data_IF_230706676702
#
_entry.id   IF_230706676702
#
_cell.length_a   1.000
_cell.length_b   1.000
_cell.length_c   1.000
_cell.angle_alpha   90.00
_cell.angle_beta   90.00
_cell.angle_gamma   90.00
#
_symmetry.space_group_name_H-M   'P 1'
#
loop_
_entity.id
_entity.type
_entity.pdbx_description
1 polymer ?
#
# COMPACT_ATOMS: atom_id res chain seq x y z
N UNK A 1 -17.60 22.25 -3.61
CA UNK A 1 -16.38 22.86 -3.67
C UNK A 1 -15.32 23.28 -2.97
N UNK A 2 -15.73 23.47 -1.20
CA UNK A 2 -14.70 23.30 -0.54
C UNK A 2 -13.89 22.89 -0.18
N UNK A 3 -14.94 21.20 0.13
CA UNK A 3 -13.74 19.94 0.44
C UNK A 3 -12.99 19.48 -0.47
N UNK A 4 -13.08 19.74 -1.64
CA UNK A 4 -11.78 19.46 -2.99
C UNK A 4 -10.38 20.42 -2.06
N UNK A 5 -11.19 21.32 -2.24
CA UNK A 5 -10.13 22.72 -1.75
C UNK A 5 -8.99 22.44 -0.97
N UNK A 6 -10.01 22.03 -0.04
CA UNK A 6 -9.20 22.10 1.86
C UNK A 6 -8.23 20.22 1.51
N UNK A 7 -9.20 19.90 0.74
CA UNK A 7 -8.32 18.15 0.49
C UNK A 7 -6.61 18.48 -0.38
N UNK A 8 -6.55 19.57 -1.42
CA UNK A 8 -5.99 19.64 -2.13
C UNK A 8 -4.96 20.63 -1.32
N UNK A 9 -4.94 22.03 -0.32
CA UNK A 9 -4.38 22.47 0.42
C UNK A 9 -3.56 21.13 1.19
N UNK A 10 -3.78 20.43 2.01
CA UNK A 10 -3.68 19.44 2.82
C UNK A 10 -2.26 18.52 1.98
N UNK A 11 -2.84 18.37 0.62
CA UNK A 11 -1.65 17.32 -0.38
C UNK A 11 -0.56 18.41 -0.22
N UNK A 12 -0.80 19.86 -0.59
CA UNK A 12 0.27 20.77 -0.95
C UNK A 12 2.14 20.76 0.46
N UNK A 13 0.65 21.06 1.40
CA UNK A 13 1.27 21.26 2.68
C UNK A 13 2.47 19.69 2.82
N UNK A 14 1.85 18.60 3.16
CA UNK A 14 2.50 17.08 2.74
C UNK A 14 3.39 17.22 2.17
N UNK A 15 3.45 17.93 0.74
CA UNK A 15 4.54 17.37 -0.22
C UNK A 15 5.77 18.79 0.00
N UNK A 16 5.25 19.81 0.73
CA UNK A 16 6.28 20.70 1.27
C UNK A 16 7.14 20.62 2.66
N UNK A 17 7.06 19.52 3.64
CA UNK A 17 6.99 19.07 4.24
C UNK A 17 7.97 17.80 4.30
N UNK A 18 8.04 17.35 3.31
CA UNK A 18 9.19 15.77 2.70
C UNK A 18 10.08 16.60 1.97
N UNK A 19 10.01 17.77 1.74
CA UNK A 19 11.41 18.63 0.60
C UNK A 19 11.94 19.44 2.38
N UNK A 20 11.28 19.82 3.17
CA UNK A 20 12.12 20.27 4.73
C UNK A 20 13.35 19.40 4.68
N UNK A 21 14.69 19.83 5.17
CA UNK A 21 15.74 19.19 5.61
C UNK A 21 15.53 18.80 6.88
N UNK A 22 16.38 18.03 7.99
CA UNK A 22 16.13 17.37 9.13
C UNK A 22 16.02 18.64 10.60
N UNK A 23 16.54 19.68 10.59
CA UNK A 23 16.84 21.24 11.08
C UNK A 23 15.27 21.72 10.82
N UNK A 24 14.71 21.76 9.91
CA UNK A 24 13.64 22.64 9.64
C UNK A 24 12.39 21.85 10.33
N UNK A 25 12.35 20.08 10.02
CA UNK A 25 11.53 19.36 10.66
C UNK A 25 11.49 19.35 11.88
N UNK A 26 12.67 19.17 12.96
CA UNK A 26 12.85 19.48 14.13
C UNK A 26 11.81 21.07 15.06
N UNK A 27 12.52 22.11 14.16
CA UNK A 27 11.76 22.99 14.57
C UNK A 27 10.52 23.05 14.79
N UNK A 28 9.59 22.72 13.21
CA UNK A 28 8.35 22.52 12.93
C UNK A 28 7.60 21.33 14.14
N UNK A 29 8.47 20.17 14.81
CA UNK A 29 7.73 19.44 15.52
C UNK A 29 7.95 20.21 16.72
N UNK A 30 9.40 20.90 17.24
CA UNK A 30 9.31 21.10 18.50
C UNK A 30 8.02 22.28 19.05
N UNK A 31 7.55 23.21 17.70
CA UNK A 31 6.37 24.49 17.45
C UNK A 31 4.68 23.83 17.60
N UNK A 32 4.70 22.83 16.41
CA UNK A 32 3.78 22.28 15.76
C UNK A 32 2.98 21.27 17.32
N UNK A 33 4.10 20.55 17.89
CA UNK A 33 3.88 18.67 19.08
C UNK A 33 4.45 19.30 19.97
N UNK A 34 3.74 19.22 21.37
CA UNK A 34 4.30 18.76 22.43
C UNK A 34 5.54 17.56 22.42
N UNK A 35 5.72 17.17 21.55
CA UNK A 35 6.18 15.57 21.72
C UNK A 35 7.95 15.59 22.42
N UNK A 36 7.91 15.10 23.15
CA UNK A 36 9.14 14.63 23.86
C UNK A 36 10.06 13.81 23.26
N UNK A 37 11.32 14.52 22.91
CA UNK A 37 12.55 13.53 22.43
C UNK A 37 12.84 14.10 20.76
N UNK A 38 12.17 15.43 20.16
CA UNK A 38 12.29 15.75 18.86
C UNK A 38 13.72 15.49 18.16
N UNK A 39 14.61 16.21 18.83
CA UNK A 39 16.11 15.87 18.94
C UNK A 39 16.39 14.27 18.39
N UNK A 40 16.43 13.59 19.03
CA UNK A 40 16.88 11.91 18.62
C UNK A 40 16.11 11.32 17.64
N UNK A 41 15.03 11.94 17.17
CA UNK A 41 13.96 11.19 15.67
C UNK A 41 14.86 11.54 14.58
N UNK A 42 14.61 10.48 13.53
CA UNK A 42 15.02 10.48 12.61
C UNK A 42 14.25 10.83 11.60
N UNK A 43 14.41 11.59 10.38
CA UNK A 43 13.87 12.07 9.53
C UNK A 43 12.38 11.70 9.47
N UNK A 44 12.37 10.56 8.95
CA UNK A 44 10.98 9.56 8.90
C UNK A 44 9.88 9.52 9.88
N UNK A 45 10.74 9.84 10.97
CA UNK A 45 9.65 9.45 12.30
C UNK A 45 9.35 11.14 12.46
N UNK A 46 9.97 11.85 12.31
CA UNK A 46 9.52 13.75 12.36
C UNK A 46 8.42 13.66 11.69
N UNK A 47 8.97 13.17 10.14
CA UNK A 47 7.51 13.02 9.07
C UNK A 47 6.25 12.89 9.62
N UNK A 48 6.34 11.57 9.47
CA UNK A 48 5.16 10.87 10.54
C UNK A 48 4.27 12.09 11.25
N UNK A 49 5.46 12.29 12.52
CA UNK A 49 4.57 12.64 14.03
C UNK A 49 4.12 14.30 13.59
N UNK A 50 4.78 14.67 12.61
CA UNK A 50 3.94 16.09 12.28
C UNK A 50 2.95 16.07 11.01
N UNK A 51 2.50 15.25 10.28
CA UNK A 51 1.67 15.12 9.47
C UNK A 51 0.32 14.13 10.46
N UNK A 52 0.84 13.29 11.41
CA UNK A 52 -0.28 13.65 12.38
C UNK A 52 -0.50 13.81 13.06
N UNK A 53 0.15 15.10 13.84
CA UNK A 53 -0.42 16.18 14.83
C UNK A 53 -1.39 17.27 13.46
N UNK A 54 -0.68 17.27 12.56
CA UNK A 54 -1.59 18.23 11.40
C UNK A 54 -2.60 17.65 10.47
N UNK A 55 -3.10 16.39 11.11
CA UNK A 55 -4.29 15.84 10.71
C UNK A 55 -4.29 15.39 8.81
N UNK A 56 -3.57 15.07 8.43
CA UNK A 56 -2.98 14.96 7.44
C UNK A 56 -2.50 13.35 6.62
N UNK A 57 -4.09 12.84 7.37
CA UNK A 57 -4.31 11.42 6.83
C UNK A 57 -2.97 11.24 5.72
N UNK A 58 -2.29 10.15 5.53
CA UNK A 58 -1.16 9.81 4.69
C UNK A 58 -2.21 8.88 4.09
N UNK A 59 -2.62 9.06 3.05
CA UNK A 59 -2.31 8.71 1.59
C UNK A 59 -1.06 8.01 1.50
N UNK A 60 -1.10 6.70 1.67
CA UNK A 60 0.04 5.98 1.65
C UNK A 60 0.14 5.48 0.27
N UNK A 61 1.66 6.31 0.01
CA UNK A 61 1.78 6.24 -1.50
C UNK A 61 1.41 4.82 -1.90
N UNK A 62 1.25 3.89 -3.27
CA UNK A 62 1.19 3.16 -3.74
C UNK A 62 1.97 2.33 -3.41
N UNK A 63 3.30 2.81 -3.67
CA UNK A 63 4.52 1.90 -3.23
C UNK A 63 4.62 1.19 -1.84
N UNK A 64 3.92 2.08 -0.71
CA UNK A 64 3.97 1.33 0.55
C UNK A 64 2.38 0.28 0.75
N UNK A 65 1.45 0.20 -0.15
CA UNK A 65 0.55 -0.49 -0.95
C UNK A 65 1.23 -1.77 -1.48
N UNK A 66 2.12 -1.58 -1.91
CA UNK A 66 2.45 -2.89 -2.92
C UNK A 66 3.72 -3.63 -1.22
N UNK A 67 4.16 -3.27 -0.66
CA UNK A 67 4.83 -4.04 0.50
C UNK A 67 3.77 -4.49 1.88
N UNK A 68 2.35 -3.85 1.76
CA UNK A 68 1.53 -4.46 2.85
C UNK A 68 0.37 -5.27 1.81
N UNK A 69 0.33 -5.02 0.38
CA UNK A 69 -0.56 -6.05 -0.57
C UNK A 69 0.04 -7.29 -0.67
N UNK A 70 1.28 -7.32 -0.16
CA UNK A 70 1.58 -9.10 0.08
C UNK A 70 -0.06 -9.44 0.22
N UNK A 71 -0.50 -9.77 -1.05
CA UNK A 71 -1.99 -10.94 -1.47
C UNK A 71 -1.78 -12.22 -0.41
N UNK A 72 -1.87 -11.87 0.70
CA UNK A 72 -1.61 -12.93 2.22
C UNK A 72 -1.46 -14.63 1.41
N UNK A 73 -0.70 -15.40 1.84
CA UNK A 73 -0.35 -16.72 0.59
C UNK A 73 -1.46 -17.25 1.07
N UNK A 74 -2.49 -17.16 1.61
CA UNK A 74 -3.83 -17.88 2.03
C UNK A 74 -4.89 -16.81 0.96
N UNK A 75 -4.45 -15.91 0.53
CA UNK A 75 -5.65 -15.28 -0.31
C UNK A 75 -5.48 -15.22 -1.72
N UNK A 76 -4.66 -16.00 -2.34
CA UNK A 76 -3.67 -16.60 -3.42
C UNK A 76 -4.66 -17.88 -3.37
N UNK A 77 -4.11 -18.79 -2.07
CA UNK A 77 -4.38 -20.20 -2.31
C UNK A 77 -6.20 -20.01 -2.57
N UNK A 78 -6.98 -19.02 -2.25
CA UNK A 78 -8.47 -19.25 -1.88
C UNK A 78 -8.72 -18.66 -3.32
N UNK A 79 -8.25 -17.87 -4.10
CA UNK A 79 -8.68 -17.44 -5.60
C UNK A 79 -7.89 -18.83 -6.49
N UNK A 80 -6.65 -19.31 -6.32
CA UNK A 80 -6.81 -20.56 -6.88
C UNK A 80 -7.65 -21.68 -6.93
N UNK A 81 -8.17 -22.09 -5.47
CA UNK A 81 -9.45 -22.58 -5.31
C UNK A 81 -10.76 -22.83 -6.04
N UNK A 82 -11.06 -21.09 -6.46
CA UNK A 82 -12.48 -20.63 -7.35
C UNK A 82 -11.67 -20.93 -8.88
N UNK A 83 -10.66 -20.41 -9.06
CA UNK A 83 -9.93 -20.76 -10.20
C UNK A 83 -10.08 -22.20 -11.07
N UNK A 84 -10.07 -23.09 -9.98
CA UNK A 84 -10.16 -24.68 -10.01
C UNK A 84 -11.41 -24.74 -10.18
N UNK A 85 -12.59 -24.23 -9.49
CA UNK A 85 -13.97 -24.44 -9.87
C UNK A 85 -14.55 -24.00 -11.03
N UNK A 86 -13.80 -22.98 -11.36
CA UNK A 86 -14.23 -22.08 -13.10
C UNK A 86 -13.66 -23.34 -13.77
N UNK A 87 -12.51 -23.83 -13.88
CA UNK A 87 -11.74 -24.18 -14.37
C UNK A 87 -13.01 -25.64 -15.30
N UNK A 88 -13.47 -26.47 -13.90
CA UNK A 88 -14.02 -27.79 -14.36
C UNK A 88 -14.94 -27.27 -15.07
N UNK A 89 -16.04 -26.38 -14.58
CA UNK A 89 -17.08 -25.61 -15.30
C UNK A 89 -17.08 -25.20 -16.87
N UNK A 90 -15.89 -24.32 -17.31
CA UNK A 90 -15.34 -24.53 -18.22
C UNK A 90 -14.89 -26.03 -19.18
N UNK A 91 -14.91 -26.83 -18.22
CA UNK A 91 -14.40 -27.94 -19.18
C UNK A 91 -15.80 -28.93 -19.50
N UNK A 92 -16.61 -28.41 -18.63
CA UNK A 92 -17.92 -29.07 -18.96
C UNK A 92 -19.03 -28.64 -19.87
N UNK A 93 -18.75 -27.20 -20.12
CA UNK A 93 -19.12 -26.30 -21.13
C UNK A 93 -17.94 -26.60 -22.41
N UNK A 94 -17.13 -27.81 -22.48
CA UNK A 94 -16.19 -27.71 -23.34
C UNK A 94 -15.68 -26.44 -23.65
N UNK A 95 -15.32 -25.38 -23.49
CA UNK A 95 -14.71 -24.27 -23.58
C UNK A 95 -13.25 -24.09 -23.93
N UNK A 96 -12.54 -25.27 -24.65
CA UNK A 96 -11.01 -25.44 -24.81
C UNK A 96 -10.17 -23.71 -24.74
N UNK A 97 -10.84 -23.03 -24.98
CA UNK A 97 -10.28 -21.55 -24.88
C UNK A 97 -9.63 -20.92 -23.24
N UNK A 98 -11.14 -21.24 -22.47
CA UNK A 98 -11.25 -20.58 -20.99
C UNK A 98 -10.79 -21.59 -20.58
N UNK A 99 -10.60 -23.08 -20.41
CA UNK A 99 -10.00 -24.10 -19.58
C UNK A 99 -8.24 -23.71 -19.99
N UNK A 100 -8.08 -23.68 -20.78
CA UNK A 100 -6.25 -23.01 -21.21
C UNK A 100 -5.97 -21.64 -20.37
N UNK A 101 -6.85 -20.60 -20.22
CA UNK A 101 -7.23 -19.20 -20.03
C UNK A 101 -6.50 -19.61 -18.55
N UNK A 102 -7.47 -20.33 -17.88
CA UNK A 102 -7.92 -20.52 -16.54
C UNK A 102 -6.35 -21.34 -15.61
N UNK A 103 -5.96 -22.61 -16.88
CA UNK A 103 -5.36 -23.33 -16.41
C UNK A 103 -3.36 -22.31 -16.16
N UNK A 104 -3.42 -21.59 -17.15
CA UNK A 104 -2.17 -19.95 -17.42
C UNK A 104 -2.33 -19.39 -15.93
N UNK A 105 -3.19 -18.85 -15.83
CA UNK A 105 -3.68 -18.23 -14.11
C UNK A 105 -3.46 -18.84 -13.60
N UNK A 106 -4.05 -20.07 -12.66
CA UNK A 106 -3.53 -20.93 -11.80
C UNK A 106 -1.85 -21.13 -11.78
N UNK A 107 -1.54 -21.66 -12.60
CA UNK A 107 0.30 -21.64 -12.78
C UNK A 107 0.86 -20.13 -12.22
N UNK A 108 0.70 -19.30 -13.01
CA UNK A 108 0.84 -17.83 -12.57
C UNK A 108 0.57 -17.86 -10.78
N UNK A 109 -0.52 -18.38 -10.36
CA UNK A 109 -0.74 -17.87 -8.95
C UNK A 109 -0.17 -18.83 -8.30
N UNK A 110 0.43 -19.85 -8.91
CA UNK A 110 1.12 -21.12 -7.88
C UNK A 110 2.85 -20.75 -8.19
N UNK A 111 2.90 -20.29 -8.84
CA UNK A 111 4.22 -19.60 -8.91
C UNK A 111 4.92 -18.34 -8.30
N UNK A 112 3.89 -17.38 -8.10
CA UNK A 112 4.20 -16.37 -7.54
C UNK A 112 3.99 -16.50 -5.73
N UNK A 113 2.74 -17.76 -5.12
CA UNK A 113 3.35 -18.25 -4.08
C UNK A 113 4.83 -18.84 -3.65
N UNK A 114 5.29 -19.27 -4.45
CA UNK A 114 6.92 -19.82 -4.43
C UNK A 114 7.62 -19.23 -4.45
N UNK A 115 6.92 -18.35 -5.12
CA UNK A 115 8.23 -16.87 -4.77
C UNK A 115 7.91 -16.15 -3.33
N UNK A 116 6.65 -15.45 -3.32
CA UNK A 116 6.57 -15.21 -1.54
C UNK A 116 7.30 -16.20 -0.52
N UNK A 117 7.29 -17.11 -0.75
CA UNK A 117 6.98 -18.41 -0.11
C UNK A 117 8.71 -18.34 0.43
N UNK A 118 9.74 -17.66 -0.63
CA UNK A 118 10.89 -17.67 -0.57
C UNK A 118 12.16 -16.48 -0.58
N UNK A 119 11.07 -15.64 -0.65
CA UNK A 119 11.57 -13.85 0.06
C UNK A 119 11.16 -13.85 1.31
#
# INVERSE_FOLDING_TARGET
MDTEKKKEEKKKKGKDLDRMTVKELKEVAAETTDLVGVHAMKKSELLAAIKDAMGIKEEKTPKEKIGKEATTIKEIKTKIIELKAKRKEARKSRDKRMVHILRRKINRLKKETRRISKA
#
